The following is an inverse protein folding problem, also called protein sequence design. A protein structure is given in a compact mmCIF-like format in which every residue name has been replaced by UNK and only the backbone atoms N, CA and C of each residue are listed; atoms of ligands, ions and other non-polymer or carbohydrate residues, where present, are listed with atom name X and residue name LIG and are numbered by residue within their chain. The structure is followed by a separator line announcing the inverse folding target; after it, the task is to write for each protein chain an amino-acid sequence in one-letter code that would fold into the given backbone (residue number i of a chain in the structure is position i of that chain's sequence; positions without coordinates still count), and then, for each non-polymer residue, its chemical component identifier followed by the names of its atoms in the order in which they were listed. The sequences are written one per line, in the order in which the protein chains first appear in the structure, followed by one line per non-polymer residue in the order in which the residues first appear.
data_IF_469727983438
#
_entry.id   IF_469727983438
#
_cell.length_a   1.000
_cell.length_b   1.000
_cell.length_c   1.000
_cell.angle_alpha   90.00
_cell.angle_beta   90.00
_cell.angle_gamma   90.00
#
_symmetry.space_group_name_H-M   'P 1'
#
loop_
_entity.id
_entity.type
_entity.pdbx_description
1 polymer ?
#
# COMPACT_ATOMS: atom_id res chain seq x y z
N UNK A 1 64.89 -34.25 20.25
CA UNK A 1 63.48 -32.40 20.01
C UNK A 1 62.54 -32.88 19.35
N UNK A 2 61.75 -32.52 20.35
CA UNK A 2 60.29 -33.30 20.28
C UNK A 2 59.66 -31.45 19.24
N UNK A 3 59.08 -31.02 19.01
CA UNK A 3 58.58 -30.40 17.64
C UNK A 3 56.94 -30.37 18.31
N UNK A 4 56.38 -29.77 19.30
CA UNK A 4 54.79 -29.72 19.77
C UNK A 4 53.99 -28.06 18.58
N UNK A 5 53.45 -28.91 17.67
CA UNK A 5 52.70 -28.28 16.92
C UNK A 5 51.00 -27.94 17.52
N UNK A 6 50.87 -26.58 18.09
CA UNK A 6 49.83 -26.08 18.25
C UNK A 6 48.69 -25.73 17.20
N UNK A 7 47.64 -26.65 17.14
CA UNK A 7 46.66 -26.12 16.48
C UNK A 7 46.05 -25.19 17.16
N UNK A 8 45.69 -23.97 16.61
CA UNK A 8 44.93 -23.19 17.05
C UNK A 8 43.50 -23.92 16.33
N UNK A 9 42.17 -24.09 17.11
CA UNK A 9 40.87 -23.62 16.63
C UNK A 9 40.44 -22.43 16.87
N UNK A 10 40.40 -21.88 15.86
CA UNK A 10 39.74 -20.77 15.61
C UNK A 10 38.09 -20.74 15.75
N UNK A 11 37.56 -20.63 16.68
CA UNK A 11 36.00 -20.55 16.67
C UNK A 11 35.50 -19.91 15.87
N UNK A 12 35.38 -20.32 15.38
CA UNK A 12 34.13 -19.73 14.01
C UNK A 12 32.32 -19.35 15.36
N UNK A 13 32.15 -18.60 16.19
CA UNK A 13 30.89 -18.37 16.42
C UNK A 13 30.09 -17.77 15.38
N UNK A 14 28.89 -18.20 14.83
CA UNK A 14 28.08 -17.96 14.02
C UNK A 14 27.32 -16.31 14.67
N UNK A 15 27.93 -15.42 13.69
CA UNK A 15 27.31 -13.98 13.68
C UNK A 15 26.01 -14.05 13.44
N UNK A 16 24.74 -14.29 14.72
CA UNK A 16 23.73 -14.90 14.36
C UNK A 16 23.29 -12.81 14.65
N UNK A 17 23.33 -12.34 13.21
CA UNK A 17 22.21 -11.64 12.87
C UNK A 17 20.79 -10.95 13.66
N UNK A 18 20.90 -10.27 14.79
CA UNK A 18 20.15 -10.34 15.37
C UNK A 18 18.64 -9.39 14.28
N UNK A 19 17.64 -10.30 13.66
CA UNK A 19 17.23 -10.03 13.01
C UNK A 19 16.00 -8.95 13.76
N UNK A 20 16.04 -7.66 14.33
CA UNK A 20 14.95 -6.87 15.39
C UNK A 20 13.35 -7.41 14.35
N UNK A 21 13.11 -8.86 15.33
CA UNK A 21 11.74 -8.54 15.33
C UNK A 21 10.60 -7.71 15.45
N UNK A 22 9.85 -7.34 14.75
CA UNK A 22 8.73 -6.83 15.62
C UNK A 22 8.27 -6.94 16.31
N UNK A 23 8.33 -6.05 17.53
CA UNK A 23 7.65 -6.71 19.32
C UNK A 23 6.44 -6.76 18.93
N UNK A 24 5.72 -8.13 20.00
CA UNK A 24 4.46 -8.54 19.45
C UNK A 24 3.03 -7.71 20.28
N UNK A 25 3.51 -7.47 19.30
CA UNK A 25 2.53 -5.89 19.63
C UNK A 25 0.61 -6.20 19.06
N UNK A 26 -0.17 -5.95 19.42
CA UNK A 26 -1.39 -5.65 19.53
C UNK A 26 -2.33 -4.64 18.43
N UNK A 27 -2.07 -4.74 17.18
CA UNK A 27 -2.12 -3.69 15.59
C UNK A 27 -3.25 -3.52 16.46
N UNK A 28 -3.66 -4.23 16.30
CA UNK A 28 -5.50 -3.99 16.47
C UNK A 28 -5.93 -3.52 17.61
N UNK A 29 -5.44 -3.21 19.19
CA UNK A 29 -5.85 -2.77 19.81
C UNK A 29 -5.08 -1.16 19.71
N UNK A 30 -4.01 -1.19 19.17
CA UNK A 30 -3.35 -0.20 19.02
C UNK A 30 -4.14 0.80 18.01
N UNK A 31 -4.70 0.30 16.84
CA UNK A 31 -5.36 0.79 15.94
C UNK A 31 -6.40 2.31 16.27
N UNK A 32 -7.46 1.22 16.91
CA UNK A 32 -8.27 1.41 18.24
C UNK A 32 -8.35 2.54 19.17
N UNK A 33 -6.98 2.46 19.75
CA UNK A 33 -6.23 3.60 20.56
C UNK A 33 -6.00 4.73 20.14
N UNK A 34 -5.68 4.94 18.53
CA UNK A 34 -5.39 5.97 17.75
C UNK A 34 -6.92 6.86 17.16
N UNK A 35 -7.57 5.85 17.41
CA UNK A 35 -8.83 6.22 16.91
C UNK A 35 -9.33 6.14 15.43
N UNK A 36 -8.64 5.12 15.00
CA UNK A 36 -9.13 4.37 13.36
C UNK A 36 -10.30 3.38 13.43
N UNK A 37 -10.75 3.41 12.80
CA UNK A 37 -12.24 2.83 12.08
C UNK A 37 -11.85 1.49 11.30
N UNK A 38 -11.78 0.62 11.91
CA UNK A 38 -12.06 -0.53 11.12
C UNK A 38 -13.36 -0.44 9.93
N UNK A 39 -12.95 -0.92 8.68
CA UNK A 39 -13.41 -0.03 7.59
C UNK A 39 -14.93 -1.35 7.16
N UNK A 40 -14.79 -2.79 7.71
CA UNK A 40 -15.60 -3.61 7.90
C UNK A 40 -16.44 -3.29 8.61
N UNK A 41 -16.64 -2.64 9.50
CA UNK A 41 -17.57 -2.47 10.67
C UNK A 41 -18.66 -1.49 10.57
N UNK A 42 -18.80 -0.36 9.43
CA UNK A 42 -19.27 0.73 8.82
C UNK A 42 -20.18 0.19 8.11
N UNK A 43 -21.28 0.87 7.98
CA UNK A 43 -22.31 0.54 6.92
C UNK A 43 -22.32 1.08 5.62
N UNK A 44 -22.70 -0.19 4.37
CA UNK A 44 -21.50 0.27 3.12
C UNK A 44 -20.76 -0.53 2.65
N UNK A 45 -20.24 -1.09 3.75
CA UNK A 45 -18.81 -1.94 4.07
C UNK A 45 -19.20 -3.45 3.68
N UNK A 46 -20.36 -4.04 3.62
CA UNK A 46 -20.47 -5.48 3.58
C UNK A 46 -20.06 -6.33 2.45
N UNK A 47 -19.64 -5.29 1.60
CA UNK A 47 -19.04 -6.30 0.13
C UNK A 47 -17.28 -5.95 -0.29
N UNK A 48 -17.26 -4.94 0.52
CA UNK A 48 -15.82 -4.74 0.77
C UNK A 48 -14.47 -5.80 1.42
N UNK A 49 -13.73 -6.40 0.08
CA UNK A 49 -12.61 -7.48 0.49
C UNK A 49 -11.72 -6.89 1.27
N UNK A 50 -11.48 -7.29 2.47
CA UNK A 50 -9.97 -7.09 3.23
C UNK A 50 -8.98 -8.11 3.04
N UNK A 51 -7.92 -8.32 2.42
CA UNK A 51 -6.58 -9.11 2.35
C UNK A 51 -5.46 -8.31 2.00
N UNK A 52 -5.23 -8.26 3.58
CA UNK A 52 -3.63 -7.48 3.44
C UNK A 52 -2.43 -8.22 3.26
N UNK A 53 -1.85 -7.18 2.04
CA UNK A 53 -0.83 -8.67 1.40
C UNK A 53 0.38 -8.94 2.31
N UNK A 54 0.53 -7.38 3.72
CA UNK A 54 1.81 -7.27 4.73
C UNK A 54 1.76 -8.62 5.84
N UNK A 55 0.25 -9.09 5.85
CA UNK A 55 -0.04 -10.18 6.68
C UNK A 55 0.41 -11.24 5.93
N UNK A 56 0.91 -11.56 4.89
CA UNK A 56 1.42 -12.72 4.57
C UNK A 56 2.94 -12.45 4.14
N UNK A 57 3.36 -13.63 3.87
CA UNK A 57 5.03 -13.72 4.08
C UNK A 57 5.20 -13.72 1.81
N UNK A 58 4.23 -13.86 1.74
CA UNK A 58 4.36 -13.65 0.62
C UNK A 58 3.98 -12.43 -0.80
N UNK A 59 4.83 -11.57 -0.50
CA UNK A 59 4.80 -9.74 -0.43
C UNK A 59 6.21 -9.66 -0.98
N UNK A 60 6.58 -8.29 -1.26
CA UNK A 60 7.77 -8.41 -2.07
C UNK A 60 8.85 -7.79 -0.57
N UNK A 61 8.67 -8.18 0.51
CA UNK A 61 9.76 -8.12 1.31
C UNK A 61 10.02 -9.01 1.88
N UNK A 62 9.00 -10.51 1.53
CA UNK A 62 9.48 -12.06 2.13
C UNK A 62 8.98 -12.29 3.53
N UNK A 63 8.57 -11.17 4.14
CA UNK A 63 7.93 -11.42 5.85
C UNK A 63 6.85 -10.89 5.95
N UNK A 64 5.86 -11.24 6.99
CA UNK A 64 4.68 -11.26 7.38
C UNK A 64 5.14 -9.65 8.34
N UNK A 65 4.51 -8.59 7.99
CA UNK A 65 4.52 -7.47 8.55
C UNK A 65 3.64 -7.06 9.78
N UNK A 66 2.20 -7.72 9.75
CA UNK A 66 1.26 -7.52 10.93
C UNK A 66 1.09 -8.57 11.42
N UNK A 67 1.83 -9.98 11.33
CA UNK A 67 0.96 -11.06 12.59
C UNK A 67 -0.72 -10.88 12.21
N UNK A 68 -1.40 -10.62 13.37
CA UNK A 68 -2.38 -11.37 13.35
C UNK A 68 -3.58 -10.36 12.94
N UNK A 69 -3.24 -9.15 12.33
CA UNK A 69 -3.91 -7.73 11.19
C UNK A 69 -4.35 -8.30 10.60
N UNK A 70 -5.55 -8.79 10.45
CA UNK A 70 -6.29 -8.79 9.62
C UNK A 70 -7.69 -7.60 8.93
N UNK A 71 -7.28 -6.53 9.42
CA UNK A 71 -8.46 -5.64 9.19
C UNK A 71 -7.73 -4.15 9.04
N UNK A 72 -8.49 -4.09 7.77
CA UNK A 72 -8.09 -2.57 7.39
C UNK A 72 -8.96 -0.98 8.20
N UNK A 73 -7.61 -0.43 8.85
CA UNK A 73 -8.07 0.70 9.63
C UNK A 73 -7.36 2.35 8.90
N UNK A 74 -8.41 2.51 9.02
CA UNK A 74 -8.31 4.08 8.63
C UNK A 74 -8.90 5.74 9.64
N UNK A 75 -8.50 6.21 9.17
CA UNK A 75 -8.98 7.82 10.09
C UNK A 75 -11.10 8.05 9.21
N UNK A 76 -11.84 8.34 9.95
CA UNK A 76 -12.65 7.80 9.68
C UNK A 76 -13.38 8.61 8.70
N UNK A 77 -12.93 9.90 8.50
CA UNK A 77 -13.32 10.37 7.13
C UNK A 77 -12.11 10.40 5.62
N UNK A 78 -11.28 9.48 6.09
CA UNK A 78 -10.79 8.93 4.73
C UNK A 78 -11.30 7.07 4.92
N UNK A 79 -11.63 6.71 5.59
CA UNK A 79 -13.02 5.43 5.46
C UNK A 79 -14.12 5.70 4.71
N UNK A 80 -15.23 7.07 4.97
CA UNK A 80 -16.13 7.23 4.40
C UNK A 80 -16.14 7.73 2.91
N UNK A 81 -14.82 8.44 2.54
CA UNK A 81 -14.84 8.24 0.87
C UNK A 81 -14.28 6.98 0.63
N UNK A 82 -13.45 5.99 0.68
CA UNK A 82 -13.70 4.40 0.40
C UNK A 82 -15.03 3.88 0.46
N UNK A 83 -15.78 3.84 1.48
CA UNK A 83 -16.82 3.36 1.62
C UNK A 83 -17.89 4.31 0.20
N UNK A 84 -17.52 6.06 -0.28
CA UNK A 84 -17.94 6.30 -1.11
C UNK A 84 -17.61 5.65 -2.32
N UNK A 85 -16.55 5.59 -2.51
CA UNK A 85 -16.29 4.97 -3.70
C UNK A 85 -16.60 3.28 -4.12
N UNK A 86 -16.72 2.62 -3.28
CA UNK A 86 -17.50 1.15 -3.45
C UNK A 86 -18.77 1.68 -3.76
N UNK A 87 -19.66 2.79 -2.90
CA UNK A 87 -21.19 2.95 -3.46
C UNK A 87 -21.03 3.34 -5.30
N UNK A 88 -20.37 3.84 -5.54
CA UNK A 88 -20.23 4.45 -6.77
C UNK A 88 -20.10 3.32 -7.60
N UNK A 89 -18.42 2.40 -7.70
CA UNK A 89 -18.08 1.04 -8.02
C UNK A 89 -19.84 0.29 -8.58
N UNK A 90 -20.25 -0.17 -7.11
CA UNK A 90 -21.76 -1.06 -7.67
C UNK A 90 -22.44 -0.58 -8.14
N UNK A 91 -22.66 1.10 -8.32
CA UNK A 91 -23.80 1.64 -9.36
C UNK A 91 -23.63 1.47 -10.77
N UNK A 92 -22.13 1.53 -11.26
CA UNK A 92 -21.99 0.96 -12.26
C UNK A 92 -21.73 -0.04 -12.75
N UNK A 93 -20.97 -0.93 -11.64
CA UNK A 93 -20.63 -2.32 -11.70
C UNK A 93 -20.82 -3.01 -10.42
N UNK A 94 -21.67 -3.95 -10.22
CA UNK A 94 -22.40 -4.37 -9.40
C UNK A 94 -22.05 -6.05 -9.17
N UNK A 95 -21.20 -6.38 -10.04
CA UNK A 95 -20.43 -7.37 -10.10
C UNK A 95 -19.44 -7.05 -9.73
N UNK A 96 -18.57 -6.00 -9.12
CA UNK A 96 -17.49 -5.64 -8.46
C UNK A 96 -17.40 -5.25 -6.96
N UNK A 97 -16.25 -5.49 -6.43
CA UNK A 97 -16.15 -4.86 -5.42
C UNK A 97 -14.54 -4.46 -5.30
N UNK A 98 -14.37 -3.59 -4.36
CA UNK A 98 -13.06 -2.80 -3.32
C UNK A 98 -12.49 -4.32 -2.91
N UNK A 99 -11.22 -4.42 -3.25
CA UNK A 99 -10.35 -5.51 -2.58
C UNK A 99 -9.09 -4.34 -2.19
N UNK A 100 -9.12 -4.17 -0.71
CA UNK A 100 -8.34 -3.98 0.09
C UNK A 100 -7.22 -4.79 0.45
N UNK A 101 -5.62 -3.88 0.01
CA UNK A 101 -4.36 -4.79 0.11
C UNK A 101 -3.61 -3.81 0.77
N UNK A 102 -3.73 -2.92 1.67
CA UNK A 102 -3.15 -2.07 2.16
C UNK A 102 -3.87 -1.27 3.05
N UNK A 103 -3.51 -0.97 4.20
CA UNK A 103 -4.40 0.29 4.92
C UNK A 103 -3.78 1.35 5.95
N UNK A 104 -3.96 1.48 6.78
CA UNK A 104 -2.86 2.33 8.26
C UNK A 104 -1.73 1.26 8.52
N UNK A 105 -0.86 1.36 8.52
CA UNK A 105 0.68 1.38 8.54
C UNK A 105 1.50 1.89 9.79
N UNK A 106 1.36 1.11 10.54
CA UNK A 106 2.09 1.73 11.70
C UNK A 106 3.92 1.96 11.08
N UNK A 107 4.34 3.27 11.74
CA UNK A 107 5.64 3.56 11.50
C UNK A 107 6.86 2.93 11.86
N UNK A 108 6.76 1.68 12.93
CA UNK A 108 7.28 0.59 13.13
C UNK A 108 7.46 -0.35 12.17
N UNK A 109 6.40 -0.84 11.77
CA UNK A 109 6.14 -1.62 10.36
C UNK A 109 6.87 -0.70 9.12
N UNK A 110 6.76 0.55 8.90
CA UNK A 110 7.10 1.12 7.74
C UNK A 110 8.86 1.26 8.29
N UNK A 111 9.57 1.03 8.96
CA UNK A 111 10.87 1.45 9.11
C UNK A 111 11.69 0.22 8.82
N UNK A 112 11.04 -0.90 9.80
CA UNK A 112 11.37 -2.45 9.52
C UNK A 112 11.17 -3.10 8.23
N UNK A 113 9.82 -2.39 6.94
CA UNK A 113 9.94 -2.85 6.08
C UNK A 113 11.41 -2.02 5.37
N UNK A 114 11.53 -0.98 5.25
CA UNK A 114 12.80 -0.03 4.68
C UNK A 114 14.25 -0.78 5.16
N UNK A 115 14.25 -1.59 6.21
CA UNK A 115 15.56 -2.03 6.72
C UNK A 115 16.21 -3.70 6.20
N UNK A 116 14.47 -3.98 5.70
CA UNK A 116 14.74 -5.21 4.77
C UNK A 116 14.94 -5.25 3.35
N UNK A 117 14.77 -3.83 2.82
CA UNK A 117 14.92 -3.32 1.69
C UNK A 117 16.62 -2.84 1.34
N UNK A 118 16.71 -1.98 2.33
CA UNK A 118 18.53 -1.39 2.25
C UNK A 118 19.23 -1.73 1.61
N UNK A 119 19.91 -1.49 0.50
CA UNK A 119 20.69 -1.60 0.22
C UNK A 119 20.68 -2.44 -1.30
N UNK A 120 18.96 -2.79 -1.51
CA UNK A 120 18.75 -3.09 -2.95
C UNK A 120 18.41 -2.32 -3.91
N UNK A 121 17.87 -2.76 -5.03
CA UNK A 121 16.96 -2.15 -6.42
C UNK A 121 15.62 -1.78 -5.76
N UNK A 122 15.21 -2.22 -4.69
CA UNK A 122 13.66 -1.80 -4.00
C UNK A 122 13.94 -0.76 -2.65
N UNK A 123 15.09 -0.44 -2.47
CA UNK A 123 15.24 0.82 -1.63
C UNK A 123 14.35 1.64 -1.96
N UNK A 124 14.40 3.08 -3.61
CA UNK A 124 13.64 3.66 -3.76
C UNK A 124 12.33 3.82 -3.37
N UNK A 125 11.82 2.39 -3.41
CA UNK A 125 10.04 2.17 -3.55
C UNK A 125 9.65 2.23 -2.15
N UNK A 126 10.24 2.24 -0.81
CA UNK A 126 9.72 2.44 0.20
C UNK A 126 10.52 3.60 1.26
N UNK A 127 9.56 4.07 1.68
CA UNK A 127 9.72 5.66 2.48
C UNK A 127 10.41 5.25 3.82
N UNK A 128 10.99 6.06 3.79
CA UNK A 128 12.08 5.54 4.99
C UNK A 128 12.03 5.53 6.76
N UNK A 129 10.72 5.44 6.46
CA UNK A 129 9.64 5.62 7.84
C UNK A 129 10.47 6.73 8.93
N UNK A 130 11.13 8.13 8.24
CA UNK A 130 11.20 8.88 9.45
C UNK A 130 10.61 9.98 9.79
N UNK A 131 9.77 10.35 8.78
CA UNK A 131 8.78 11.07 8.97
C UNK A 131 7.34 10.64 8.61
N UNK A 132 7.10 9.47 8.06
CA UNK A 132 5.96 8.36 7.88
C UNK A 132 5.25 9.30 6.41
N UNK A 133 4.92 8.52 5.75
CA UNK A 133 3.66 8.41 4.43
C UNK A 133 2.06 8.37 4.94
N UNK A 134 1.94 8.81 3.81
CA UNK A 134 0.28 8.61 4.38
C UNK A 134 -0.52 7.35 4.83
N UNK A 135 -0.52 6.23 4.57
CA UNK A 135 -0.35 5.36 5.31
C UNK A 135 -0.21 5.37 6.85
N UNK A 136 1.18 6.01 7.58
CA UNK A 136 1.28 6.21 8.63
C UNK A 136 0.41 6.82 9.53
N UNK A 137 -0.52 7.63 8.70
CA UNK A 137 -1.49 8.37 9.21
C UNK A 137 -3.16 8.30 8.77
N UNK A 138 -2.80 7.01 8.56
CA UNK A 138 -4.35 5.91 8.41
C UNK A 138 -5.12 7.15 7.14
N UNK A 139 -4.91 7.46 5.99
CA UNK A 139 -5.24 8.24 4.97
C UNK A 139 -4.59 7.98 3.50
N UNK A 140 -4.56 7.04 3.61
CA UNK A 140 -3.86 6.02 2.11
C UNK A 140 -4.49 4.88 2.22
N UNK A 141 -4.67 4.16 1.14
CA UNK A 141 -5.79 2.62 0.39
C UNK A 141 -4.71 2.34 -0.59
N UNK A 142 -4.16 0.91 -0.23
CA UNK A 142 -3.68 0.29 -1.58
C UNK A 142 -4.27 -0.56 -1.83
N UNK A 143 -5.36 -0.55 -2.94
CA UNK A 143 -6.64 -1.17 -3.51
C UNK A 143 -6.72 -2.05 -4.68
N UNK A 144 -7.23 -2.66 -5.33
CA UNK A 144 -7.79 -3.13 -6.73
C UNK A 144 -9.45 -3.50 -6.33
N UNK A 145 -10.15 -3.88 -7.87
CA UNK A 145 -10.63 -4.34 -8.11
C UNK A 145 -10.98 -5.81 -8.29
N UNK A 146 -11.96 -6.28 -7.37
CA UNK A 146 -11.98 -7.72 -7.36
C UNK A 146 -13.98 -8.25 -8.14
N UNK A 147 -13.87 -9.07 -8.78
CA UNK A 147 -15.50 -9.76 -8.59
C UNK A 147 -15.47 -10.32 -6.86
N UNK A 148 -16.94 -10.82 -7.17
CA UNK A 148 -17.79 -10.88 -5.46
C UNK A 148 -17.16 -12.30 -4.37
N UNK A 149 -16.65 -12.80 -5.33
CA UNK A 149 -16.02 -14.03 -4.83
C UNK A 149 -14.40 -14.04 -4.67
N UNK A 150 -13.83 -12.61 -4.36
CA UNK A 150 -12.47 -12.03 -3.90
C UNK A 150 -11.42 -12.53 -5.40
N UNK A 151 -11.57 -12.39 -6.58
CA UNK A 151 -10.33 -12.91 -7.67
C UNK A 151 -10.49 -11.62 -8.53
N UNK A 152 -9.28 -11.04 -8.07
CA UNK A 152 -8.71 -9.32 -8.59
C UNK A 152 -9.17 -8.92 -10.21
N UNK A 153 -9.21 -8.17 -10.36
CA UNK A 153 -9.57 -7.93 -12.12
C UNK A 153 -8.18 -7.83 -12.69
N UNK A 154 -7.32 -7.98 -14.04
CA UNK A 154 -6.34 -7.68 -14.30
C UNK A 154 -6.01 -6.17 -14.25
N UNK A 155 -4.83 -5.88 -14.04
CA UNK A 155 -4.54 -4.36 -13.93
C UNK A 155 -2.77 -4.36 -14.47
N UNK A 156 -2.49 -4.98 -15.60
CA UNK A 156 -1.46 -5.07 -16.18
C UNK A 156 0.21 -5.21 -15.47
N UNK A 157 -0.18 -4.73 -14.16
CA UNK A 157 1.29 -4.83 -13.13
C UNK A 157 0.99 -5.76 -11.97
N UNK A 158 1.33 -6.67 -10.95
CA UNK A 158 1.04 -6.95 -9.95
C UNK A 158 0.89 -5.66 -8.81
N UNK A 159 0.38 -6.25 -7.88
CA UNK A 159 0.81 -5.20 -6.68
C UNK A 159 2.21 -5.51 -6.34
N UNK A 160 3.36 -4.00 -5.92
CA UNK A 160 4.10 -3.79 -5.61
C UNK A 160 4.90 -4.54 -6.85
N UNK A 161 4.58 -4.06 -8.25
CA UNK A 161 5.38 -4.75 -9.53
C UNK A 161 5.88 -2.80 -9.61
N UNK A 162 6.89 -2.59 -9.31
CA UNK A 162 7.79 -1.19 -8.88
C UNK A 162 8.79 -1.32 -10.47
N UNK A 163 7.47 -0.89 -11.00
CA UNK A 163 7.98 -0.90 -13.02
C UNK A 163 7.13 0.05 -13.59
N UNK A 164 7.56 0.47 -14.76
CA UNK A 164 6.54 1.89 -15.29
C UNK A 164 5.44 1.30 -16.00
N UNK A 165 5.20 -0.14 -15.92
CA UNK A 165 3.70 -0.55 -16.33
C UNK A 165 2.69 -0.25 -14.79
N UNK A 166 3.31 -0.20 -13.64
CA UNK A 166 2.94 -0.11 -12.33
C UNK A 166 2.20 1.92 -12.63
N UNK A 167 2.93 2.36 -12.92
CA UNK A 167 2.30 3.96 -13.03
C UNK A 167 1.22 4.39 -13.58
N UNK A 168 1.35 5.54 -12.90
CA UNK A 168 -0.55 5.81 -13.53
C UNK A 168 -0.78 7.34 -13.89
N UNK A 169 0.67 8.16 -14.11
CA UNK A 169 0.76 9.52 -14.25
C UNK A 169 2.36 9.50 -14.47
N UNK A 170 2.67 10.27 -15.40
CA UNK A 170 4.00 10.50 -15.69
C UNK A 170 4.60 11.38 -14.86
N UNK A 171 6.08 11.39 -14.59
CA UNK A 171 7.21 11.87 -13.82
C UNK A 171 7.34 13.13 -13.54
N UNK A 172 6.31 13.97 -14.10
CA UNK A 172 6.04 15.82 -14.14
C UNK A 172 5.30 15.73 -12.75
N UNK A 173 6.44 16.02 -11.52
CA UNK A 173 6.52 16.29 -10.32
C UNK A 173 5.05 17.16 -9.49
N UNK A 174 4.49 17.69 -10.74
CA UNK A 174 3.25 18.77 -9.91
C UNK A 174 2.28 18.03 -8.84
N UNK A 175 2.33 18.40 -8.32
CA UNK A 175 1.31 18.45 -7.07
C UNK A 175 -0.17 19.18 -7.47
N UNK A 176 -0.03 19.77 -8.51
CA UNK A 176 -0.42 20.98 -9.09
C UNK A 176 -2.29 20.00 -9.32
N UNK A 177 -3.11 20.89 -8.73
CA UNK A 177 -4.48 20.59 -8.80
C UNK A 177 -4.58 19.98 -10.56
N UNK A 178 -4.68 21.01 -11.56
CA UNK A 178 -4.43 21.12 -13.38
C UNK A 178 -3.97 19.78 -13.56
N UNK A 179 -3.12 19.16 -12.77
CA UNK A 179 -2.47 17.80 -13.25
C UNK A 179 -3.32 16.41 -12.87
N UNK A 180 -4.26 16.95 -11.99
CA UNK A 180 -4.81 15.47 -11.24
C UNK A 180 -6.18 15.51 -11.84
N UNK A 181 -6.18 15.26 -12.87
CA UNK A 181 -8.07 14.64 -13.83
C UNK A 181 -7.96 13.51 -14.19
N UNK A 182 -8.75 13.47 -14.47
CA UNK A 182 -9.54 12.12 -15.50
C UNK A 182 -8.63 12.07 -17.18
N UNK A 183 -8.88 13.02 -17.31
CA UNK A 183 -8.08 13.36 -18.69
C UNK A 183 -6.81 12.84 -18.90
N UNK A 184 -5.90 13.48 -17.86
CA UNK A 184 -4.37 13.00 -17.68
C UNK A 184 -4.09 11.89 -17.49
N UNK A 185 -5.06 11.46 -16.28
CA UNK A 185 -5.04 9.56 -16.13
C UNK A 185 -5.18 8.66 -16.91
N UNK A 186 -6.67 8.99 -18.11
CA UNK A 186 -6.59 8.32 -19.15
C UNK A 186 -5.46 8.67 -20.39
N UNK A 187 -5.08 9.88 -20.58
CA UNK A 187 -4.06 10.07 -21.68
C UNK A 187 -2.79 8.84 -21.28
N UNK A 188 -2.19 9.01 -19.59
CA UNK A 188 -0.88 8.53 -19.36
C UNK A 188 -1.58 6.46 -19.49
N UNK A 189 -2.38 6.37 -18.81
CA UNK A 189 -3.57 4.39 -19.14
C UNK A 189 -3.26 4.72 -20.33
N UNK A 190 -3.99 5.14 -21.03
CA UNK A 190 -3.70 4.80 -23.02
C UNK A 190 -2.20 4.76 -23.31
N UNK A 191 -1.54 5.58 -23.21
CA UNK A 191 0.04 5.42 -23.44
C UNK A 191 0.23 4.18 -23.59
N UNK A 192 0.28 3.65 -22.23
CA UNK A 192 0.82 2.36 -21.51
C UNK A 192 0.16 0.95 -22.63
N UNK A 193 -1.12 1.77 -23.00
CA UNK A 193 -1.28 0.49 -23.74
C UNK A 193 -1.06 0.52 -25.48
N UNK A 194 -0.89 1.67 -25.92
CA UNK A 194 -0.03 2.37 -27.31
C UNK A 194 1.56 1.34 -26.98
N UNK A 195 1.82 1.91 -26.26
CA UNK A 195 3.24 0.92 -25.82
C UNK A 195 3.63 -0.31 -25.92
N UNK A 196 2.73 -1.25 -25.14
CA UNK A 196 2.13 -2.27 -25.37
C UNK A 196 2.87 -2.91 -23.65
N UNK A 197 2.82 -1.79 -23.21
CA UNK A 197 3.06 -2.13 -21.44
C UNK A 197 2.04 -3.32 -20.69
N UNK A 198 0.42 -2.59 -21.08
CA UNK A 198 -0.45 -3.29 -20.79
C UNK A 198 -1.53 -3.74 -21.55
N UNK A 199 -2.38 -4.52 -21.35
CA UNK A 199 -3.44 -4.73 -22.30
C UNK A 199 -4.53 -3.84 -22.23
N UNK A 200 -5.53 -3.76 -23.57
CA UNK A 200 -6.71 -2.39 -23.32
C UNK A 200 -7.68 -3.22 -21.92
N UNK A 201 -7.72 -4.29 -21.59
CA UNK A 201 -8.34 -4.96 -20.52
C UNK A 201 -7.99 -3.94 -19.39
N UNK A 202 -6.51 -4.57 -18.94
CA UNK A 202 -6.11 -3.80 -18.02
C UNK A 202 -5.94 -2.13 -17.73
N UNK A 203 -6.15 -1.39 -18.96
CA UNK A 203 -6.31 0.13 -19.29
C UNK A 203 -7.56 0.14 -18.61
N UNK A 204 -8.54 -0.45 -19.36
CA UNK A 204 -10.23 -0.12 -18.80
C UNK A 204 -10.29 -0.65 -16.96
N UNK A 205 -9.74 -1.48 -16.35
CA UNK A 205 -9.32 -1.87 -14.94
C UNK A 205 -9.36 -0.62 -14.32
N UNK A 206 -8.14 -0.35 -14.70
CA UNK A 206 -7.31 0.95 -14.12
C UNK A 206 -8.36 1.66 -13.72
N UNK A 207 -8.59 2.25 -15.42
CA UNK A 207 -9.44 3.67 -15.22
C UNK A 207 -10.69 3.78 -14.70
N UNK A 208 -11.65 2.70 -14.71
CA UNK A 208 -12.41 2.44 -13.88
C UNK A 208 -12.22 2.37 -12.04
N UNK A 209 -10.95 1.79 -12.02
CA UNK A 209 -10.77 2.04 -10.37
C UNK A 209 -10.13 3.43 -10.24
N UNK A 210 -9.55 4.62 -10.71
CA UNK A 210 -9.12 5.85 -10.93
C UNK A 210 -10.58 6.65 -10.91
N UNK A 211 -11.55 6.21 -11.75
CA UNK A 211 -12.87 6.75 -11.96
C UNK A 211 -13.19 6.81 -10.13
N UNK A 212 -13.39 5.75 -10.15
CA UNK A 212 -14.58 6.04 -8.66
C UNK A 212 -13.49 6.15 -7.63
N UNK A 213 -12.27 6.15 -7.58
CA UNK A 213 -11.63 6.64 -6.42
C UNK A 213 -11.76 8.41 -6.18
N UNK A 214 -11.35 8.67 -7.82
CA UNK A 214 -11.24 9.85 -8.21
C UNK A 214 -12.42 11.07 -7.31
N UNK A 215 -13.66 10.52 -8.39
CA UNK A 215 -15.12 10.78 -7.57
C UNK A 215 -15.69 10.57 -5.89
N UNK A 216 -14.98 9.78 -5.75
CA UNK A 216 -15.07 9.83 -4.00
C UNK A 216 -14.06 10.49 -3.27
N UNK A 217 -13.32 11.30 -4.22
CA UNK A 217 -12.56 12.39 -3.30
C UNK A 217 -10.98 12.30 -3.34
N UNK A 218 -10.28 10.98 -3.54
CA UNK A 218 -9.12 10.31 -3.30
C UNK A 218 -8.40 10.72 -5.04
N UNK A 219 -6.89 10.38 -4.80
CA UNK A 219 -6.08 10.45 -5.79
C UNK A 219 -5.10 9.11 -5.99
N UNK A 220 -4.86 9.10 -7.05
CA UNK A 220 -3.58 7.82 -7.17
C UNK A 220 -2.55 8.45 -7.32
N UNK A 221 -1.73 7.53 -6.78
CA UNK A 221 -0.31 7.89 -6.56
C UNK A 221 0.50 7.56 -7.85
N UNK A 222 1.07 8.84 -8.43
CA UNK A 222 1.71 8.72 -9.90
C UNK A 222 2.49 7.72 -10.15
N UNK A 223 3.29 6.38 -9.54
CA UNK A 223 3.75 5.54 -9.54
C UNK A 223 3.16 3.97 -9.64
N UNK A 224 1.88 4.12 -8.84
CA UNK A 224 1.34 2.80 -8.11
C UNK A 224 0.02 3.04 -8.50
N UNK A 225 -0.38 2.10 -9.50
CA UNK A 225 -1.64 1.80 -9.68
C UNK A 225 -2.79 1.29 -8.80
N UNK A 226 -2.56 1.06 -7.31
CA UNK A 226 -3.20 0.71 -6.38
C UNK A 226 -3.18 1.63 -5.32
N UNK A 227 -2.44 2.49 -5.10
CA UNK A 227 -2.21 3.75 -3.77
C UNK A 227 -2.67 4.24 -4.28
N UNK A 228 -4.51 4.70 -3.50
CA UNK A 228 -4.70 6.03 -3.24
C UNK A 228 -4.68 6.74 -1.99
N UNK A 229 -4.96 8.09 -2.17
CA UNK A 229 -4.57 8.80 -1.08
C UNK A 229 -5.33 10.51 -1.22
N UNK A 230 -5.78 11.12 0.01
CA UNK A 230 -6.89 11.92 0.05
C UNK A 230 -5.51 13.87 -0.45
N UNK A 231 -6.27 14.41 -1.55
CA UNK A 231 -6.04 15.72 -1.98
C UNK A 231 -5.64 16.62 -0.83
N UNK A 232 -4.93 16.47 -0.26
CA UNK A 232 -3.97 17.29 0.86
C UNK A 232 -2.16 16.84 1.00
N UNK A 233 -1.92 18.67 0.89
CA UNK A 233 -0.43 18.79 1.20
C UNK A 233 0.26 17.17 2.61
N UNK A 234 1.07 16.99 2.40
CA UNK A 234 1.66 16.00 3.27
C UNK A 234 1.91 16.89 5.02
N UNK A 235 2.20 18.27 4.43
CA UNK A 235 2.29 19.29 5.76
C UNK A 235 0.84 19.00 6.52
N UNK A 236 -0.26 19.31 5.91
CA UNK A 236 -1.10 19.18 6.58
C UNK A 236 -1.89 17.97 7.22
N UNK A 237 -1.30 16.80 6.29
CA UNK A 237 -1.74 15.37 7.04
C UNK A 237 -1.17 15.52 8.19
N UNK A 238 0.54 16.02 8.12
CA UNK A 238 0.81 16.28 9.77
C UNK A 238 0.33 16.89 10.67
N UNK A 239 -0.32 17.96 10.32
CA UNK A 239 -0.79 18.46 11.41
C UNK A 239 -2.30 18.36 11.54
N UNK A 240 -2.95 17.56 10.63
CA UNK A 240 -4.57 17.19 10.84
C UNK A 240 -4.53 15.69 11.74
N UNK A 241 -3.79 15.01 10.84
CA UNK A 241 -3.74 13.33 11.89
C UNK A 241 -2.45 12.92 12.54
N UNK A 242 -3.25 12.45 13.83
CA UNK A 242 -1.72 11.58 14.42
C UNK A 242 -0.96 10.67 13.33
N UNK A 243 0.31 10.28 13.82
CA UNK A 243 1.07 9.56 13.12
C UNK A 243 1.21 8.45 14.15
N UNK A 244 0.65 7.55 13.12
CA UNK A 244 0.77 5.65 13.77
C UNK A 244 2.66 5.03 14.17
N UNK A 245 2.76 6.12 15.78
CA UNK A 245 3.64 5.43 16.16
C UNK A 245 4.05 4.90 17.48
N UNK A 246 3.63 3.61 16.75
CA UNK A 246 3.40 2.42 17.87
C UNK A 246 4.44 1.24 16.99
#
# INVERSE_FOLDING_TARGET
MIRIFMLLFALFLPLQTLFAQLPNVDFDAKMREYNLVDIQTLAGAEQIIVYLQYSEKYNFVGEDMYGSLEKAYFTRDFAEKVLRAQSILQSIRPDLTLLIYDAARPISVQRYMRSLVEGTDKEDFVASGTKGGRHNFGVAVDVTLAHLDGTPLDMGAGFDEFSDKAAVKGTSDTNDAANRNMRVYSAFVNDLVKRGLISSVAAENRLLLIKVMYEAGLVPYRREWWHFEQIMPMSEVRTKYRLLDF
#
